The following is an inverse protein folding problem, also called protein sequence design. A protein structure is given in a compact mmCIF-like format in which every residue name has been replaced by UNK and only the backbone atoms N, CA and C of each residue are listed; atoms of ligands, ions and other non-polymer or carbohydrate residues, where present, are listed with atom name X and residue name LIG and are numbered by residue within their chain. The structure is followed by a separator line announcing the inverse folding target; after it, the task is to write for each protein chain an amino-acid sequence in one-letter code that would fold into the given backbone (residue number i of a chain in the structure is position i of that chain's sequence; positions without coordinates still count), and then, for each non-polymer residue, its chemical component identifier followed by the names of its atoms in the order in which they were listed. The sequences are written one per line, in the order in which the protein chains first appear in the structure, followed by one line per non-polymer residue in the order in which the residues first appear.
data_IF_413752980425
#
_entry.id   IF_413752980425
#
_cell.length_a   1.000
_cell.length_b   1.000
_cell.length_c   1.000
_cell.angle_alpha   90.00
_cell.angle_beta   90.00
_cell.angle_gamma   90.00
#
_symmetry.space_group_name_H-M   'P 1'
#
loop_
_entity.id
_entity.type
_entity.pdbx_description
1 polymer ?
#
# COMPACT_ATOMS: atom_id res chain seq x y z
N UNK A 1 10.60 -7.71 35.81
CA UNK A 1 10.45 -6.40 36.53
C UNK A 1 10.29 -7.25 37.99
N UNK A 2 9.35 -8.18 38.08
CA UNK A 2 9.35 -8.90 39.52
C UNK A 2 10.69 -9.36 39.85
N UNK A 3 11.19 -10.35 39.31
CA UNK A 3 12.44 -11.38 39.68
C UNK A 3 13.16 -10.19 39.75
N UNK A 4 13.77 -8.98 39.00
CA UNK A 4 14.87 -7.95 38.94
C UNK A 4 14.95 -7.19 40.43
N UNK A 5 13.74 -6.82 40.48
CA UNK A 5 13.34 -6.36 42.28
C UNK A 5 13.12 -7.01 42.87
N UNK A 6 13.37 -8.48 43.36
CA UNK A 6 13.19 -9.48 44.05
C UNK A 6 14.82 -9.72 44.43
N UNK A 7 15.75 -9.69 43.54
CA UNK A 7 17.30 -9.32 43.25
C UNK A 7 17.91 -8.42 43.54
N UNK A 8 17.36 -7.30 43.86
CA UNK A 8 17.82 -6.07 44.46
C UNK A 8 18.42 -5.41 43.34
N UNK A 9 18.31 -5.50 42.05
CA UNK A 9 18.53 -5.29 40.53
C UNK A 9 18.00 -4.26 40.09
N UNK A 10 17.81 -2.71 40.99
CA UNK A 10 16.54 -2.13 40.70
C UNK A 10 17.00 -0.80 39.87
N UNK A 11 18.08 -0.81 39.14
CA UNK A 11 18.35 -0.47 37.62
C UNK A 11 17.60 -0.95 36.89
N UNK A 12 18.11 -2.49 36.36
CA UNK A 12 16.98 -3.18 35.55
C UNK A 12 15.90 -2.80 35.81
N UNK A 13 15.58 -3.30 37.23
CA UNK A 13 14.01 -3.26 36.82
C UNK A 13 13.01 -2.11 36.83
N UNK A 14 13.95 -1.12 36.79
CA UNK A 14 13.45 0.73 36.54
C UNK A 14 13.54 0.67 34.14
N UNK A 15 14.66 -0.08 34.36
CA UNK A 15 14.70 -0.48 32.45
C UNK A 15 13.22 -1.24 32.23
N UNK A 16 12.85 -2.47 32.76
CA UNK A 16 11.75 -3.06 32.38
C UNK A 16 10.46 -2.80 32.81
N UNK A 17 10.14 -1.46 33.63
CA UNK A 17 9.34 -0.87 34.10
C UNK A 17 8.79 0.32 33.12
N UNK A 18 9.42 0.97 32.73
CA UNK A 18 9.80 1.92 31.70
C UNK A 18 9.73 1.62 30.00
N UNK A 19 10.36 0.40 29.93
CA UNK A 19 10.04 -0.67 28.69
C UNK A 19 8.48 -1.22 28.61
N UNK A 20 8.08 -1.42 29.45
CA UNK A 20 6.07 -1.98 30.00
C UNK A 20 5.47 -0.98 29.74
N UNK A 21 5.94 0.54 29.87
CA UNK A 21 5.00 1.33 30.05
C UNK A 21 4.96 2.47 28.83
N UNK A 22 6.27 1.46 27.95
CA UNK A 22 6.70 1.92 26.27
C UNK A 22 5.37 0.93 25.75
N UNK A 23 5.58 -0.09 26.18
CA UNK A 23 4.83 -0.90 25.17
C UNK A 23 3.25 -1.00 25.35
N UNK A 24 2.99 -0.63 26.88
CA UNK A 24 1.38 0.04 27.12
C UNK A 24 0.99 1.09 26.58
N UNK A 25 1.83 2.13 26.24
CA UNK A 25 1.57 3.34 25.27
C UNK A 25 1.26 3.14 24.27
N UNK A 26 2.29 2.13 23.28
CA UNK A 26 1.60 1.61 21.83
C UNK A 26 0.37 1.08 21.58
N UNK A 27 0.33 -0.43 22.84
CA UNK A 27 -0.99 -0.83 22.82
C UNK A 27 -2.20 -0.13 22.98
N UNK A 28 -1.99 1.01 24.06
CA UNK A 28 -3.06 1.95 24.05
C UNK A 28 -3.40 2.67 22.91
N UNK A 29 -2.33 3.57 22.09
CA UNK A 29 -2.17 4.10 20.72
C UNK A 29 -3.29 3.19 19.84
N UNK A 30 -3.04 1.55 20.04
CA UNK A 30 -4.07 0.44 19.16
C UNK A 30 -5.25 0.05 19.90
N UNK A 31 -5.58 0.80 20.36
CA UNK A 31 -7.05 0.81 21.44
C UNK A 31 -8.36 0.63 20.20
N UNK A 32 -7.96 -0.22 19.50
CA UNK A 32 -9.21 -0.50 18.69
C UNK A 32 -9.83 -2.32 20.08
N UNK A 33 -10.38 -1.55 21.00
CA UNK A 33 -10.53 -2.53 22.32
C UNK A 33 -12.35 -2.60 21.74
N UNK A 34 -12.44 -3.18 21.10
CA UNK A 34 -13.70 -4.41 20.63
C UNK A 34 -14.45 -5.03 21.75
N UNK A 35 -15.22 -4.75 22.70
CA UNK A 35 -15.76 -5.80 23.50
C UNK A 35 -15.99 -7.17 22.82
N UNK A 36 -16.01 -7.79 21.93
CA UNK A 36 -16.50 -8.76 21.18
C UNK A 36 -15.57 -9.43 20.83
N UNK A 37 -14.87 -10.65 21.16
CA UNK A 37 -14.07 -11.53 20.69
C UNK A 37 -14.46 -12.12 19.21
N UNK A 38 -15.31 -11.11 17.98
CA UNK A 38 -15.42 -11.50 17.10
C UNK A 38 -14.64 -11.31 16.27
N UNK A 39 -14.16 -12.55 15.29
CA UNK A 39 -13.20 -11.72 13.88
C UNK A 39 -13.97 -11.34 12.80
N UNK A 40 -13.76 -10.46 12.64
CA UNK A 40 -13.89 -9.52 11.12
C UNK A 40 -13.10 -9.19 10.01
N UNK A 41 -13.31 -8.53 8.94
CA UNK A 41 -12.68 -8.13 8.12
C UNK A 41 -12.98 -6.51 7.93
N UNK A 42 -12.56 -5.36 7.95
CA UNK A 42 -13.21 -4.40 7.20
C UNK A 42 -12.64 -3.91 6.38
N UNK A 43 -13.09 -3.38 5.31
CA UNK A 43 -13.02 -2.72 4.01
C UNK A 43 -13.52 -1.76 3.58
N UNK A 44 -12.88 -0.83 3.11
CA UNK A 44 -12.96 0.75 2.27
C UNK A 44 -12.17 0.88 1.18
N UNK A 45 -12.80 1.59 0.40
CA UNK A 45 -11.75 2.23 -0.63
C UNK A 45 -11.76 4.31 -1.09
N UNK A 46 -10.71 4.42 -1.43
CA UNK A 46 -10.56 5.66 -2.05
C UNK A 46 -10.72 5.46 -3.22
N UNK A 47 -11.00 6.10 -4.05
CA UNK A 47 -11.48 6.57 -5.45
C UNK A 47 -10.58 8.16 -5.74
N UNK A 48 -9.72 7.82 -7.19
CA UNK A 48 -9.54 9.16 -7.81
C UNK A 48 -8.89 8.79 -9.31
N UNK A 49 -10.24 9.23 -10.56
CA UNK A 49 -10.81 9.48 -11.24
C UNK A 49 -10.71 7.65 -11.97
N UNK A 50 -9.75 6.72 -12.42
CA UNK A 50 -10.09 5.57 -12.54
C UNK A 50 -8.78 4.53 -11.51
N UNK A 51 -8.01 5.40 -10.56
CA UNK A 51 -7.64 4.40 -9.93
C UNK A 51 -8.35 4.58 -8.11
N UNK A 52 -8.50 3.47 -7.88
CA UNK A 52 -9.20 2.79 -6.57
C UNK A 52 -8.43 1.86 -6.22
N UNK A 53 -8.09 2.41 -5.01
CA UNK A 53 -7.18 1.52 -3.61
C UNK A 53 -8.53 1.23 -2.11
N UNK A 54 -8.72 -0.20 -2.57
CA UNK A 54 -9.02 -0.91 -1.33
C UNK A 54 -8.33 -1.52 -0.18
N UNK A 55 -8.30 -0.81 0.89
CA UNK A 55 -7.96 -1.34 2.25
C UNK A 55 -8.94 -2.28 2.82
N UNK A 56 -8.44 -3.17 3.47
CA UNK A 56 -8.68 -4.35 4.52
C UNK A 56 -7.76 -4.38 5.42
N UNK A 57 -8.74 -4.44 6.72
CA UNK A 57 -8.40 -4.21 8.11
C UNK A 57 -8.98 -5.90 8.61
N UNK A 58 -7.55 -6.51 9.05
CA UNK A 58 -8.41 -7.97 9.60
C UNK A 58 -8.40 -7.89 11.54
N UNK A 59 -9.64 -7.77 11.52
CA UNK A 59 -9.70 -8.14 13.16
C UNK A 59 -9.74 -9.75 13.41
N UNK A 60 -8.98 -9.74 14.50
CA UNK A 60 -9.24 -11.10 15.25
C UNK A 60 -9.05 -10.93 16.86
N UNK A 61 -10.20 -11.87 17.30
CA UNK A 61 -10.23 -11.93 18.58
C UNK A 61 -10.54 -10.24 18.92
N UNK A 62 -11.26 -9.39 18.77
CA UNK A 62 -11.38 -8.11 18.55
C UNK A 62 -10.03 -6.84 18.54
N UNK A 63 -9.15 -7.80 18.02
CA UNK A 63 -7.65 -7.66 17.57
C UNK A 63 -7.22 -6.90 16.52
N UNK A 64 -6.62 -5.87 16.21
CA UNK A 64 -5.94 -5.44 14.66
C UNK A 64 -4.96 -6.57 14.46
N UNK A 65 -4.85 -7.76 13.35
CA UNK A 65 -3.85 -8.88 13.07
C UNK A 65 -3.34 -7.98 12.05
N UNK A 66 -3.63 -7.10 11.43
CA UNK A 66 -3.04 -6.80 10.35
C UNK A 66 -3.67 -5.82 9.34
N UNK A 67 -3.29 -5.23 8.10
CA UNK A 67 -3.99 -4.16 6.88
C UNK A 67 -2.95 -4.92 5.78
N UNK A 68 -3.84 -4.65 4.92
CA UNK A 68 -3.25 -4.65 3.53
C UNK A 68 -4.35 -3.59 2.55
N UNK A 69 -3.54 -3.41 1.32
CA UNK A 69 -4.20 -2.82 0.16
C UNK A 69 -4.08 -3.08 -0.94
N UNK A 70 -4.91 -3.03 -1.48
CA UNK A 70 -5.05 -3.42 -3.46
C UNK A 70 -5.27 -2.61 -4.19
N UNK A 71 -4.94 -2.36 -5.34
CA UNK A 71 -4.97 -1.44 -6.49
C UNK A 71 -5.63 -2.21 -7.63
N UNK A 72 -6.89 -1.20 -7.84
CA UNK A 72 -7.45 -1.61 -9.14
C UNK A 72 -7.72 -0.70 -9.64
N UNK A 73 -7.92 -0.95 -11.19
CA UNK A 73 -8.87 0.26 -12.19
C UNK A 73 -10.20 0.39 -12.37
N UNK A 74 -11.06 1.03 -11.84
CA UNK A 74 -12.06 1.07 -12.54
C UNK A 74 -12.55 1.95 -13.76
N UNK A 75 -13.72 1.39 -14.46
CA UNK A 75 -14.16 1.97 -15.81
C UNK A 75 -15.09 3.32 -15.21
N UNK A 76 -14.88 4.01 -15.92
CA UNK A 76 -15.54 5.54 -15.43
C UNK A 76 -17.44 5.54 -15.16
N UNK A 77 -17.93 4.18 -15.88
CA UNK A 77 -19.18 3.67 -15.66
C UNK A 77 -19.73 3.18 -14.56
N UNK A 78 -18.13 2.57 -13.82
CA UNK A 78 -18.65 1.93 -12.81
C UNK A 78 -19.06 2.25 -11.41
N UNK A 79 -19.84 1.60 -10.60
CA UNK A 79 -20.53 2.68 -9.77
C UNK A 79 -19.21 1.62 -8.52
N UNK A 80 -19.61 2.18 -7.32
CA UNK A 80 -18.81 1.98 -6.19
C UNK A 80 -19.15 0.68 -5.64
N UNK A 81 -20.71 0.63 -5.89
CA UNK A 81 -21.30 -0.85 -5.23
C UNK A 81 -20.53 -2.06 -6.18
N UNK A 82 -20.57 -1.95 -7.43
CA UNK A 82 -20.00 -2.65 -8.24
C UNK A 82 -18.52 -2.57 -8.07
N UNK A 83 -17.80 -2.20 -7.96
CA UNK A 83 -16.26 -2.40 -7.72
C UNK A 83 -15.92 -3.14 -6.41
N UNK A 84 -16.90 -2.57 -5.34
CA UNK A 84 -16.44 -3.42 -4.18
C UNK A 84 -17.24 -4.45 -4.30
N UNK A 85 -18.20 -4.78 -5.17
CA UNK A 85 -18.76 -6.38 -4.86
C UNK A 85 -17.50 -6.78 -5.82
N UNK A 86 -16.65 -6.49 -6.36
CA UNK A 86 -15.61 -7.30 -7.40
C UNK A 86 -14.52 -7.73 -6.56
N UNK A 87 -14.19 -6.59 -6.03
CA UNK A 87 -13.18 -6.40 -5.43
C UNK A 87 -13.69 -8.01 -4.16
N UNK A 88 -14.64 -7.88 -3.64
CA UNK A 88 -14.93 -8.91 -2.85
C UNK A 88 -15.34 -10.53 -2.98
N UNK A 89 -15.60 -10.51 -4.17
CA UNK A 89 -15.65 -11.80 -4.81
C UNK A 89 -14.59 -12.56 -5.23
N UNK A 90 -13.79 -11.26 -5.66
CA UNK A 90 -12.07 -11.65 -5.99
C UNK A 90 -11.02 -12.02 -4.84
N UNK A 91 -11.51 -11.26 -4.09
CA UNK A 91 -10.73 -11.52 -2.53
C UNK A 91 -10.80 -12.70 -2.05
N UNK A 92 -12.19 -13.03 -1.55
CA UNK A 92 -12.63 -13.89 -0.73
C UNK A 92 -12.36 -15.37 -1.92
N UNK A 93 -12.82 -15.46 -3.19
CA UNK A 93 -12.43 -16.05 -3.55
C UNK A 93 -10.86 -16.73 -3.47
N UNK A 94 -10.16 -16.45 -3.56
CA UNK A 94 -8.16 -17.10 -2.86
C UNK A 94 -8.13 -17.03 -1.74
N UNK A 95 -8.93 -16.48 -0.54
CA UNK A 95 -8.52 -16.11 0.60
C UNK A 95 -9.20 -17.44 1.87
N UNK A 96 -8.02 -18.28 2.78
CA UNK A 96 -8.43 -19.50 2.91
C UNK A 96 -9.46 -19.58 4.28
N UNK A 97 -9.40 -18.34 4.75
CA UNK A 97 -9.97 -17.74 6.30
C UNK A 97 -11.29 -16.77 5.64
N UNK A 98 -12.39 -17.00 6.60
CA UNK A 98 -13.64 -16.25 6.50
C UNK A 98 -14.05 -15.71 7.83
N UNK A 99 -13.97 -14.42 8.23
CA UNK A 99 -14.68 -13.79 9.62
C UNK A 99 -16.11 -14.00 9.41
N UNK A 100 -16.82 -14.13 10.31
CA UNK A 100 -18.09 -13.89 10.41
C UNK A 100 -18.82 -13.02 10.03
N UNK A 101 -18.12 -11.65 10.43
CA UNK A 101 -18.75 -9.75 9.95
C UNK A 101 -17.84 -9.71 9.07
N UNK A 102 -18.38 -8.64 7.95
CA UNK A 102 -17.50 -8.37 7.01
C UNK A 102 -18.06 -6.63 7.09
N UNK A 103 -17.50 -5.94 7.76
CA UNK A 103 -17.88 -4.24 7.76
C UNK A 103 -17.35 -3.58 6.38
N UNK A 104 -18.11 -3.10 5.71
CA UNK A 104 -17.96 -2.16 4.79
C UNK A 104 -18.41 -0.69 4.53
N UNK A 105 -17.94 -0.11 3.95
CA UNK A 105 -18.23 1.69 3.90
C UNK A 105 -19.61 2.05 3.29
N UNK A 106 -19.99 1.01 2.41
CA UNK A 106 -21.43 1.73 1.45
C UNK A 106 -21.82 -0.06 1.00
N UNK A 107 -22.54 -0.21 0.74
CA UNK A 107 -23.46 -1.35 0.08
C UNK A 107 -22.59 -1.92 -1.17
N UNK A 108 -22.86 -3.11 -1.65
CA UNK A 108 -22.21 -3.63 -2.59
C UNK A 108 -23.36 -3.96 -3.77
N UNK A 109 -22.94 -4.31 -4.56
CA UNK A 109 -23.72 -5.09 -5.75
C UNK A 109 -23.82 -6.70 -5.32
N UNK A 110 -25.09 -7.24 -5.60
CA UNK A 110 -25.38 -8.76 -5.49
C UNK A 110 -25.21 -9.06 -3.88
N UNK A 111 -25.25 -8.78 -2.74
CA UNK A 111 -24.87 -8.56 -1.85
C UNK A 111 -25.38 -9.76 -1.35
N UNK A 112 -26.80 -10.11 -1.54
CA UNK A 112 -26.83 -11.37 -0.98
C UNK A 112 -26.69 -12.36 -1.31
N UNK A 113 -26.75 -12.72 -2.67
CA UNK A 113 -25.84 -13.69 -3.56
C UNK A 113 -24.14 -13.85 -2.96
N UNK A 114 -23.07 -13.46 -2.33
CA UNK A 114 -22.00 -13.23 -2.13
C UNK A 114 -22.30 -13.33 -0.74
N UNK A 115 -23.47 -12.90 -0.08
CA UNK A 115 -23.32 -13.38 1.13
C UNK A 115 -23.41 -15.32 1.45
N UNK A 116 -24.71 -15.41 0.55
CA UNK A 116 -24.68 -16.88 0.73
C UNK A 116 -23.41 -17.69 0.23
N UNK A 117 -22.77 -17.40 -0.96
CA UNK A 117 -21.61 -17.75 -1.32
C UNK A 117 -20.52 -17.77 -1.05
N UNK A 118 -20.30 -17.11 0.38
CA UNK A 118 -18.85 -17.26 1.38
C UNK A 118 -19.42 -17.45 2.57
N UNK A 119 -21.07 -17.76 2.67
CA UNK A 119 -21.87 -18.40 4.31
C UNK A 119 -21.38 -19.98 3.89
N UNK A 120 -21.71 -20.65 2.63
CA UNK A 120 -21.56 -21.63 1.83
C UNK A 120 -20.07 -22.60 1.91
N UNK A 121 -19.36 -21.09 1.60
CA UNK A 121 -17.73 -21.69 1.53
C UNK A 121 -16.99 -21.94 2.91
N UNK A 122 -17.48 -20.86 4.12
CA UNK A 122 -16.66 -21.10 5.61
C UNK A 122 -17.80 -21.80 6.34
N UNK A 123 -19.26 -22.71 6.02
CA UNK A 123 -19.57 -23.40 6.74
C UNK A 123 -20.06 -23.33 7.82
N UNK A 124 -20.86 -21.42 7.71
CA UNK A 124 -21.33 -20.74 8.65
C UNK A 124 -21.66 -19.46 8.56
N UNK A 125 -22.31 -19.12 8.69
CA UNK A 125 -23.38 -17.41 8.25
C UNK A 125 -22.17 -16.92 8.19
N UNK A 126 -22.15 -15.84 7.40
CA UNK A 126 -21.34 -14.60 7.38
C UNK A 126 -22.07 -13.49 6.72
N UNK A 127 -21.90 -12.49 7.55
CA UNK A 127 -22.94 -10.90 6.99
C UNK A 127 -21.67 -9.82 7.51
N UNK A 128 -22.21 -8.55 6.03
CA UNK A 128 -22.36 -7.51 5.65
C UNK A 128 -22.51 -6.79 6.56
N UNK A 129 -22.10 -5.50 7.06
CA UNK A 129 -22.45 -5.02 8.06
C UNK A 129 -21.87 -3.15 7.42
N UNK A 130 -22.77 -2.54 7.37
CA UNK A 130 -22.67 -1.02 7.07
C UNK A 130 -22.54 -0.17 8.19
N UNK A 131 -21.83 0.07 8.72
CA UNK A 131 -21.79 0.66 10.37
C UNK A 131 -21.83 2.14 10.29
N UNK A 132 -23.02 2.83 10.91
CA UNK A 132 -23.09 4.33 10.60
C UNK A 132 -22.84 5.47 11.71
N UNK A 133 -22.72 4.89 12.36
CA UNK A 133 -22.38 5.19 14.13
C UNK A 133 -21.61 4.35 14.91
N UNK A 134 -20.47 5.17 16.17
CA UNK A 134 -19.94 4.54 16.92
C UNK A 134 -18.54 3.67 16.73
N UNK A 135 -18.17 3.08 17.20
CA UNK A 135 -16.59 2.94 17.42
C UNK A 135 -16.55 1.87 15.75
N UNK A 136 -17.37 1.08 15.49
CA UNK A 136 -17.39 0.31 14.14
C UNK A 136 -17.59 1.11 13.03
N UNK A 137 -18.32 2.31 12.78
CA UNK A 137 -17.75 3.05 11.97
C UNK A 137 -16.34 4.05 12.13
N UNK A 138 -16.43 4.44 13.14
CA UNK A 138 -15.00 4.93 12.93
C UNK A 138 -13.75 4.00 12.43
N UNK A 139 -13.84 2.39 12.66
CA UNK A 139 -12.94 1.53 12.19
C UNK A 139 -12.86 1.56 10.64
N UNK A 140 -13.97 1.94 10.08
CA UNK A 140 -14.45 1.94 8.63
C UNK A 140 -14.04 3.16 8.41
N UNK A 141 -13.57 4.32 8.83
CA UNK A 141 -13.55 5.47 8.30
C UNK A 141 -12.03 4.95 8.67
N UNK A 142 -11.72 5.03 9.50
CA UNK A 142 -9.39 4.17 9.49
C UNK A 142 -9.78 3.74 8.00
N UNK A 143 -10.02 2.42 7.83
CA UNK A 143 -10.18 1.74 6.67
C UNK A 143 -9.75 2.72 5.30
N UNK A 144 -10.83 3.75 5.41
CA UNK A 144 -11.15 4.32 4.55
C UNK A 144 -9.65 5.52 4.08
N UNK A 145 -9.40 6.10 5.07
CA UNK A 145 -8.42 6.97 5.41
C UNK A 145 -6.96 6.33 5.13
N UNK A 146 -6.68 5.18 5.27
CA UNK A 146 -5.47 4.35 4.91
C UNK A 146 -5.67 4.45 3.56
N UNK A 147 -6.76 3.78 2.75
CA UNK A 147 -6.84 3.58 1.27
C UNK A 147 -6.77 5.13 0.46
N UNK A 148 -7.32 6.48 1.08
CA UNK A 148 -6.81 7.73 0.49
C UNK A 148 -5.35 8.23 0.73
N UNK A 149 -4.67 7.35 2.00
CA UNK A 149 -3.15 7.70 2.10
C UNK A 149 -2.50 6.64 1.37
N UNK A 150 -2.65 5.45 1.07
CA UNK A 150 -1.96 4.89 -0.04
C UNK A 150 -1.97 5.88 -1.35
N UNK A 151 -3.38 6.19 -2.21
CA UNK A 151 -3.52 6.68 -3.17
C UNK A 151 -3.14 8.02 -3.43
N UNK A 152 -2.54 8.89 -2.70
CA UNK A 152 -2.34 10.03 -2.12
C UNK A 152 -0.90 10.23 -2.16
N UNK A 153 -0.30 9.19 -1.59
CA UNK A 153 1.27 8.62 -1.72
C UNK A 153 1.65 8.10 -2.84
N UNK A 154 0.88 7.21 -3.60
CA UNK A 154 1.18 6.99 -5.46
C UNK A 154 1.12 7.64 -6.08
N UNK A 155 0.61 8.95 -5.83
CA UNK A 155 0.10 9.81 -6.99
C UNK A 155 1.55 10.74 -6.43
N UNK A 156 1.61 11.32 -5.45
CA UNK A 156 2.93 11.97 -5.16
C UNK A 156 4.45 10.98 -5.67
N UNK A 157 4.30 10.17 -6.15
CA UNK A 157 5.57 9.24 -6.32
C UNK A 157 5.66 9.39 -7.56
N UNK A 158 4.46 9.22 -8.53
CA UNK A 158 4.17 9.31 -10.17
C UNK A 158 4.94 11.10 -10.11
N UNK A 159 4.26 11.65 -9.39
CA UNK A 159 4.56 13.05 -9.83
C UNK A 159 6.16 13.32 -9.60
N UNK A 160 6.66 12.67 -8.67
CA UNK A 160 8.13 12.74 -8.69
C UNK A 160 8.86 11.90 -9.78
N UNK A 161 8.24 11.01 -9.85
CA UNK A 161 8.81 10.06 -11.00
C UNK A 161 8.70 11.00 -12.73
N UNK A 162 7.30 11.75 -12.73
CA UNK A 162 7.65 12.40 -13.85
C UNK A 162 8.32 14.02 -13.79
N UNK A 163 8.54 14.31 -12.77
CA UNK A 163 9.33 15.16 -12.50
C UNK A 163 10.90 15.39 -13.08
N UNK A 164 11.82 14.19 -12.06
CA UNK A 164 12.51 13.55 -12.45
C UNK A 164 13.27 12.89 -13.84
N UNK A 165 12.24 12.61 -14.99
CA UNK A 165 11.75 11.89 -15.93
C UNK A 165 12.47 13.32 -16.78
N UNK A 166 10.13 13.51 -17.63
CA UNK A 166 10.08 14.69 -18.17
C UNK A 166 10.18 15.87 -17.97
N UNK A 167 10.20 16.21 -16.33
CA UNK A 167 10.95 17.18 -16.03
C UNK A 167 12.22 17.84 -16.43
N UNK A 168 12.84 16.92 -15.97
CA UNK A 168 14.62 16.77 -16.39
C UNK A 168 15.20 17.21 -17.93
N UNK A 169 14.24 16.62 -18.57
CA UNK A 169 14.09 16.56 -20.13
C UNK A 169 13.84 17.48 -20.71
N UNK A 170 12.64 18.59 -20.23
CA UNK A 170 12.32 19.91 -20.25
C UNK A 170 12.97 20.91 -20.07
N UNK A 171 13.99 20.78 -18.69
CA UNK A 171 14.98 21.54 -18.04
C UNK A 171 16.08 21.60 -18.88
N UNK A 172 16.47 20.58 -19.63
CA UNK A 172 17.85 20.74 -20.34
C UNK A 172 17.60 20.73 -21.85
N UNK A 173 16.08 20.94 -22.37
CA UNK A 173 15.62 21.70 -23.44
C UNK A 173 15.81 23.31 -23.55
N UNK A 174 14.80 23.59 -22.31
CA UNK A 174 15.00 25.28 -22.07
C UNK A 174 16.31 25.78 -22.03
N UNK A 175 17.40 24.83 -20.65
CA UNK A 175 18.79 25.63 -20.57
C UNK A 175 19.58 25.19 -22.09
N UNK A 176 18.98 24.20 -23.32
CA UNK A 176 20.16 24.38 -24.54
C UNK A 176 19.18 25.00 -25.56
N UNK A 177 18.06 25.60 -25.20
CA UNK A 177 17.03 26.22 -26.16
C UNK A 177 16.97 25.77 -27.21
N UNK A 178 16.49 24.03 -27.04
CA UNK A 178 16.32 23.05 -28.12
C UNK A 178 15.12 22.54 -27.69
N UNK A 179 14.16 22.00 -28.52
CA UNK A 179 12.45 21.54 -28.69
C UNK A 179 12.61 20.39 -29.23
N UNK A 180 11.74 19.20 -28.66
CA UNK A 180 11.59 17.88 -29.00
C UNK A 180 12.85 17.16 -28.78
N UNK A 181 13.30 17.28 -27.68
CA UNK A 181 14.40 15.98 -27.23
C UNK A 181 13.62 14.92 -26.64
N UNK A 182 13.74 14.09 -27.60
CA UNK A 182 13.02 12.14 -27.52
C UNK A 182 14.48 11.26 -27.15
N UNK A 183 15.30 11.78 -27.36
CA UNK A 183 16.93 11.01 -27.56
C UNK A 183 18.57 11.52 -26.84
N UNK A 184 18.85 11.34 -25.78
CA UNK A 184 19.96 12.07 -25.17
C UNK A 184 20.56 10.54 -24.94
N UNK A 185 22.17 10.60 -25.24
CA UNK A 185 23.23 9.97 -25.45
C UNK A 185 24.19 10.06 -24.36
N UNK A 186 24.54 9.56 -23.72
CA UNK A 186 25.75 9.86 -22.84
C UNK A 186 27.12 8.96 -22.36
N UNK A 187 28.40 9.42 -23.14
CA UNK A 187 29.65 8.68 -23.10
C UNK A 187 30.03 8.76 -22.03
N UNK A 188 30.58 7.74 -21.17
CA UNK A 188 31.95 7.33 -20.15
C UNK A 188 32.94 6.88 -20.58
N UNK A 189 34.12 7.93 -20.64
CA UNK A 189 35.48 7.40 -21.19
C UNK A 189 36.09 7.49 -20.02
N UNK A 190 37.10 6.68 -20.28
CA UNK A 190 38.05 5.77 -19.28
C UNK A 190 39.16 5.27 -19.37
N UNK A 191 40.97 5.44 -19.20
CA UNK A 191 41.71 4.92 -19.89
C UNK A 191 42.28 4.37 -18.64
N UNK A 192 43.18 4.17 -18.34
CA UNK A 192 44.17 3.81 -17.71
C UNK A 192 45.63 4.44 -18.66
N UNK A 193 45.88 5.18 -17.47
CA UNK A 193 47.36 5.68 -18.09
C UNK A 193 47.81 5.73 -19.54
N UNK A 194 46.73 6.23 -20.57
CA UNK A 194 46.79 6.24 -21.73
C UNK A 194 46.58 5.09 -22.30
N UNK A 195 46.59 4.16 -21.68
CA UNK A 195 46.39 2.57 -22.62
C UNK A 195 44.81 2.41 -22.39
N UNK A 196 44.60 1.54 -22.88
CA UNK A 196 43.18 0.58 -23.19
C UNK A 196 42.37 1.50 -23.36
N UNK A 197 41.87 2.37 -23.65
CA UNK A 197 40.71 3.53 -23.67
C UNK A 197 39.41 2.83 -23.49
N UNK A 198 38.69 2.69 -22.54
CA UNK A 198 37.06 2.18 -22.53
C UNK A 198 36.27 3.29 -22.91
N UNK A 199 34.91 3.30 -23.81
CA UNK A 199 34.04 3.81 -23.77
C UNK A 199 32.65 3.50 -22.93
N UNK A 200 32.20 3.96 -22.16
CA UNK A 200 30.45 3.28 -21.79
C UNK A 200 29.91 4.48 -22.37
N UNK A 201 28.69 4.16 -23.22
CA UNK A 201 27.24 4.64 -23.76
C UNK A 201 26.20 4.53 -22.75
N UNK A 202 25.61 4.93 -22.40
CA UNK A 202 23.66 4.96 -22.13
C UNK A 202 22.94 6.24 -22.89
N UNK A 203 21.79 5.50 -22.98
CA UNK A 203 20.52 5.96 -24.18
C UNK A 203 19.48 6.46 -23.21
N UNK A 204 18.71 7.35 -22.89
CA UNK A 204 17.91 7.59 -22.77
C UNK A 204 16.97 8.01 -23.61
N UNK A 205 15.54 7.72 -23.41
CA UNK A 205 14.70 7.42 -24.75
C UNK A 205 13.12 7.60 -23.97
N UNK A 206 12.86 8.89 -24.73
CA UNK A 206 11.35 9.84 -23.81
C UNK A 206 10.32 8.41 -23.77
N UNK A 207 10.58 8.08 -24.79
CA UNK A 207 9.17 7.02 -25.55
C UNK A 207 8.91 5.71 -24.43
N UNK A 208 10.31 5.17 -24.05
CA UNK A 208 10.23 4.15 -23.01
C UNK A 208 10.85 4.36 -21.69
N UNK A 209 10.40 4.49 -20.57
CA UNK A 209 10.89 4.01 -19.02
C UNK A 209 11.76 3.07 -19.00
N UNK A 210 12.80 2.79 -19.92
CA UNK A 210 14.11 1.70 -19.92
C UNK A 210 15.08 2.31 -20.01
N UNK A 211 15.26 2.24 -19.07
CA UNK A 211 17.19 2.09 -18.55
C UNK A 211 17.59 0.83 -19.17
N UNK A 212 18.14 1.02 -20.68
CA UNK A 212 18.96 0.59 -21.38
C UNK A 212 19.96 0.00 -20.91
N UNK A 213 20.58 -1.71 -20.12
CA UNK A 213 21.93 -2.28 -19.51
C UNK A 213 23.09 -1.31 -20.82
N UNK A 214 24.33 -0.78 -19.47
CA UNK A 214 25.48 -0.11 -20.53
C UNK A 214 25.63 -1.22 -21.27
N UNK A 215 25.72 -1.02 -22.68
CA UNK A 215 26.49 -1.44 -24.02
C UNK A 215 28.38 -1.68 -23.59
N UNK A 216 28.87 -2.41 -23.06
CA UNK A 216 30.39 -2.24 -23.31
C UNK A 216 30.56 -2.17 -24.34
N UNK A 217 31.24 -1.28 -25.52
CA UNK A 217 31.43 -1.37 -26.77
C UNK A 217 32.77 -1.88 -26.77
N UNK A 218 32.87 -2.86 -27.45
CA UNK A 218 34.52 -3.25 -27.50
C UNK A 218 35.60 -2.50 -27.91
N UNK A 219 37.02 -2.21 -27.17
CA UNK A 219 38.08 -1.70 -27.06
C UNK A 219 38.30 -0.93 -28.59
N UNK A 220 38.64 -0.26 -28.79
CA UNK A 220 38.88 0.72 -30.12
C UNK A 220 40.23 0.87 -29.93
N UNK A 221 41.03 0.05 -31.05
CA UNK A 221 42.49 -0.24 -31.34
C UNK A 221 43.14 1.45 -31.86
#
# INVERSE_FOLDING_TARGET
MQKASDELEFEQAMEYRDLLKSIERIMDRQKINTYAFEDRDIIAMAEDDKDVVVSIFFIRKGKLLGREHFHMEADEESSKEEVLGAFVKQFYAGTPYLPGEIFLEHDIAEKEIIEEWLSKKRGAKVHFKIPVRGQKHKMVEMAKENAQNVLRMDREKIKREEKRTIGAVHEIEKLLGIKGLNRMEAFDISNISGFQTVASMVVFELSLIHISEPTRLALIS
#
